data_IF_143011328578
#
_entry.id   IF_143011328578
#
_cell.length_a   1.000
_cell.length_b   1.000
_cell.length_c   1.000
_cell.angle_alpha   90.00
_cell.angle_beta   90.00
_cell.angle_gamma   90.00
#
_symmetry.space_group_name_H-M   'P 1'
#
loop_
_entity.id
_entity.type
_entity.pdbx_description
1 polymer ?
#
# COMPACT_ATOMS: atom_id res chain seq x y z
N UNK A 1 0.02 6.39 2.83
CA UNK A 1 0.45 6.44 1.76
C UNK A 1 -0.49 4.57 1.60
N UNK A 2 -1.11 4.77 0.27
CA UNK A 2 -1.85 3.69 -0.79
C UNK A 2 -1.68 4.04 -1.73
N UNK A 3 -1.54 2.77 -2.74
CA UNK A 3 -1.22 2.74 -3.92
C UNK A 3 -2.11 1.15 -3.84
N UNK A 4 -3.13 1.49 -4.82
CA UNK A 4 -3.69 0.79 -5.80
C UNK A 4 -4.03 0.16 -6.87
N UNK A 5 -3.73 -0.89 -7.42
CA UNK A 5 -4.08 -1.35 -8.91
C UNK A 5 -5.32 -2.85 -8.91
N UNK A 6 -5.54 -2.53 -10.07
CA UNK A 6 -6.87 -3.40 -10.79
C UNK A 6 -5.63 -4.36 -11.56
N UNK A 7 -6.50 -5.51 -11.61
CA UNK A 7 -6.18 -7.01 -13.06
C UNK A 7 -5.44 -6.24 -14.25
N UNK A 8 -6.02 -5.47 -14.71
CA UNK A 8 -5.80 -4.60 -15.98
C UNK A 8 -4.79 -3.88 -15.70
N UNK A 9 -4.06 -3.45 -14.55
CA UNK A 9 -2.97 -2.31 -14.48
C UNK A 9 -3.72 -0.60 -14.53
N UNK A 10 -5.03 -0.38 -14.37
CA UNK A 10 -5.44 0.77 -13.63
C UNK A 10 -4.62 1.14 -12.85
N UNK A 11 -4.82 2.26 -12.37
CA UNK A 11 -3.81 2.42 -10.91
C UNK A 11 -4.70 3.91 -10.31
N UNK A 12 -4.62 3.72 -9.09
CA UNK A 12 -4.95 5.20 -8.23
C UNK A 12 -3.72 4.68 -6.92
N UNK A 13 -3.93 6.24 -6.33
CA UNK A 13 -2.66 6.43 -5.08
C UNK A 13 -3.50 7.00 -3.94
N UNK A 14 -2.82 7.56 -2.84
CA UNK A 14 -3.57 9.01 -2.57
C UNK A 14 -2.28 8.65 -1.03
N UNK A 15 -3.33 9.06 -0.03
CA UNK A 15 -2.99 9.20 1.64
C UNK A 15 -4.09 7.94 2.00
N UNK A 16 -3.91 7.36 3.35
CA UNK A 16 -5.30 7.07 3.75
C UNK A 16 -4.68 7.24 5.34
N UNK A 17 -5.63 7.25 6.32
CA UNK A 17 -5.94 7.59 7.51
C UNK A 17 -7.12 6.55 8.65
N UNK A 18 -6.93 5.99 9.11
CA UNK A 18 -8.02 5.43 9.98
C UNK A 18 -9.38 6.25 10.47
N UNK A 19 -8.88 7.57 10.42
CA UNK A 19 -9.89 8.94 10.46
C UNK A 19 -10.59 9.82 9.62
N UNK A 20 -10.32 9.32 8.28
CA UNK A 20 -10.78 10.45 7.35
C UNK A 20 -10.75 9.77 5.86
N UNK A 21 -9.93 8.02 6.08
CA UNK A 21 -10.00 7.53 4.78
C UNK A 21 -9.29 7.67 3.79
N UNK A 22 -9.38 7.60 2.75
CA UNK A 22 -8.69 7.85 1.59
C UNK A 22 -8.44 9.22 0.92
N UNK A 23 -7.39 9.68 1.38
CA UNK A 23 -7.23 11.05 0.02
C UNK A 23 -6.77 11.17 -1.11
N UNK A 24 -7.27 10.88 -2.06
CA UNK A 24 -6.60 10.80 -3.21
C UNK A 24 -5.99 12.46 -3.84
N UNK A 25 -6.00 13.26 -3.42
CA UNK A 25 -4.95 14.40 -4.03
C UNK A 25 -3.75 14.44 -4.50
N UNK A 26 -2.73 13.23 -3.59
CA UNK A 26 -1.21 13.41 -4.17
C UNK A 26 -1.82 12.12 -5.12
N UNK A 27 -0.26 12.49 -6.13
CA UNK A 27 -0.39 11.87 -7.40
C UNK A 27 1.24 11.31 -7.72
N UNK A 28 1.35 10.10 -7.08
CA UNK A 28 2.75 9.82 -6.95
C UNK A 28 3.47 9.13 -7.95
N UNK A 29 4.67 9.24 -8.49
CA UNK A 29 5.38 8.85 -9.36
C UNK A 29 6.00 7.11 -9.26
N UNK A 30 4.85 6.09 -9.44
CA UNK A 30 5.85 4.71 -9.44
C UNK A 30 4.77 3.96 -10.47
N UNK A 31 5.25 2.92 -10.57
CA UNK A 31 5.47 1.78 -11.87
C UNK A 31 4.77 0.70 -11.84
N UNK A 32 3.89 0.07 -12.11
CA UNK A 32 3.21 -1.24 -11.94
C UNK A 32 2.86 -1.90 -12.99
N UNK A 33 3.55 -3.26 -12.95
CA UNK A 33 3.28 -4.33 -14.16
C UNK A 33 2.15 -5.74 -13.99
N UNK A 34 1.10 -6.01 -14.36
CA UNK A 34 0.06 -7.18 -14.15
C UNK A 34 0.30 -7.92 -14.89
N UNK A 35 0.17 -9.25 -14.06
CA UNK A 35 0.01 -10.09 -15.11
C UNK A 35 -1.46 -11.13 -14.96
N UNK A 36 -2.12 -11.67 -16.03
CA UNK A 36 -3.29 -12.37 -15.61
C UNK A 36 -2.80 -14.11 -15.91
N UNK A 37 -3.17 -14.67 -15.12
CA UNK A 37 -2.70 -15.75 -15.29
C UNK A 37 -4.40 -16.96 -15.16
N UNK A 38 -4.35 -18.12 -15.37
CA UNK A 38 -5.71 -18.81 -15.38
C UNK A 38 -6.21 -19.29 -13.94
N UNK A 39 -5.03 -18.53 -12.78
CA UNK A 39 -6.28 -19.09 -11.37
C UNK A 39 -6.01 -18.17 -10.52
N UNK A 40 -5.53 -16.68 -11.38
CA UNK A 40 -5.38 -15.38 -10.88
C UNK A 40 -4.76 -14.53 -11.91
N UNK A 41 -4.24 -13.48 -10.75
CA UNK A 41 -3.41 -12.32 -11.45
C UNK A 41 -2.39 -11.55 -10.14
N UNK A 42 -1.16 -11.02 -10.99
CA UNK A 42 -0.08 -10.51 -9.96
C UNK A 42 -0.29 -9.11 -10.66
N UNK A 43 0.57 -8.47 -9.22
CA UNK A 43 0.97 -7.16 -9.43
C UNK A 43 2.42 -7.18 -9.21
N UNK A 44 3.07 -6.71 -9.42
CA UNK A 44 4.30 -5.79 -9.62
C UNK A 44 4.64 -4.60 -8.84
N UNK A 45 4.94 -3.72 -8.47
CA UNK A 45 5.24 -2.19 -8.10
C UNK A 45 6.84 -2.29 -7.98
N UNK A 46 6.70 -0.94 -8.76
CA UNK A 46 8.30 -0.42 -8.12
C UNK A 46 7.84 0.84 -7.72
N UNK A 47 8.21 1.10 -6.56
CA UNK A 47 7.80 3.03 -6.18
C UNK A 47 9.36 3.44 -5.59
N UNK A 48 9.85 4.51 -6.28
CA UNK A 48 10.86 4.96 -5.86
C UNK A 48 10.73 5.18 -4.10
N UNK A 49 11.56 5.21 -3.59
CA UNK A 49 12.01 6.17 -2.27
C UNK A 49 11.23 7.54 -2.54
N UNK A 50 12.05 8.45 -3.51
CA UNK A 50 11.19 9.86 -3.98
C UNK A 50 9.55 10.04 -3.59
N UNK A 51 8.90 8.64 -3.86
CA UNK A 51 7.53 8.80 -3.71
C UNK A 51 6.87 8.44 -2.29
N UNK A 52 8.02 8.06 -1.54
CA UNK A 52 8.03 7.42 -0.08
C UNK A 52 7.98 8.50 0.80
N UNK A 53 6.99 8.68 1.84
CA UNK A 53 7.44 9.73 3.20
C UNK A 53 8.30 8.72 3.81
N UNK A 54 9.51 8.71 4.51
CA UNK A 54 9.96 7.87 5.49
C UNK A 54 10.63 8.89 6.37
N UNK A 55 11.04 8.35 7.72
CA UNK A 55 12.42 9.11 8.13
C UNK A 55 13.74 8.35 8.06
N UNK A 56 14.44 8.28 7.65
CA UNK A 56 16.07 8.02 7.79
C UNK A 56 17.06 7.48 8.66
N UNK A 57 16.56 8.34 10.05
CA UNK A 57 16.97 8.39 10.99
C UNK A 57 15.89 7.36 11.85
N UNK A 58 15.15 6.87 11.66
CA UNK A 58 14.38 6.41 12.81
C UNK A 58 14.65 4.95 12.41
N UNK A 59 14.67 4.47 13.71
CA UNK A 59 14.83 2.85 14.01
C UNK A 59 14.11 2.16 14.07
N UNK A 60 12.52 2.50 13.58
CA UNK A 60 11.56 2.03 13.03
C UNK A 60 11.12 0.95 11.69
N UNK A 61 11.03 -0.04 12.14
CA UNK A 61 11.24 -0.71 10.90
C UNK A 61 9.43 -0.12 9.74
N UNK A 62 9.44 0.10 8.54
CA UNK A 62 8.31 0.64 7.78
C UNK A 62 7.63 -0.98 7.85
N UNK A 63 5.96 -0.45 7.72
CA UNK A 63 5.20 -1.65 7.90
C UNK A 63 4.06 -1.39 6.64
N UNK A 64 3.73 -2.65 6.47
CA UNK A 64 3.03 -2.52 4.68
C UNK A 64 1.73 -3.67 5.62
N UNK A 65 0.33 -3.11 4.91
CA UNK A 65 -0.28 -3.92 4.83
C UNK A 65 -1.59 -4.28 3.43
N UNK A 66 -1.29 -5.43 3.27
CA UNK A 66 -2.10 -5.97 1.70
C UNK A 66 -3.44 -5.96 1.78
N UNK A 67 -4.27 -4.89 1.16
CA UNK A 67 -5.42 -5.26 0.81
C UNK A 67 -6.34 -5.63 -0.44
N UNK A 68 -7.11 -6.93 -0.57
CA UNK A 68 -7.83 -7.40 -1.86
C UNK A 68 -9.07 -6.74 -1.43
N UNK A 69 -9.66 -5.69 -2.58
CA UNK A 69 -10.82 -5.12 -2.61
C UNK A 69 -11.43 -6.11 -3.61
N UNK A 70 -12.43 -6.70 -3.36
CA UNK A 70 -13.32 -7.70 -4.39
C UNK A 70 -14.66 -7.13 -4.73
N UNK A 71 -14.62 -6.09 -5.37
CA UNK A 71 -16.36 -6.28 -5.80
C UNK A 71 -17.11 -6.96 -6.71
N UNK A 72 -17.90 -8.24 -5.55
CA UNK A 72 -18.40 -8.73 -7.05
C UNK A 72 -20.50 -8.97 -6.59
N UNK A 73 -20.93 -9.69 -6.22
CA UNK A 73 -22.44 -9.31 -5.71
C UNK A 73 -22.75 -8.54 -4.81
N UNK A 74 -21.12 -8.04 -3.69
CA UNK A 74 -20.99 -7.95 -1.88
C UNK A 74 -19.67 -7.46 -2.55
N UNK A 75 -19.12 -6.33 -1.67
CA UNK A 75 -17.73 -6.13 -1.30
C UNK A 75 -17.32 -6.83 -0.05
N UNK A 76 -16.15 -7.69 -0.66
CA UNK A 76 -14.98 -8.44 0.31
C UNK A 76 -13.63 -7.46 0.86
N UNK A 77 -13.40 -6.94 1.69
CA UNK A 77 -11.89 -6.83 1.71
C UNK A 77 -11.38 -7.94 2.76
N UNK A 78 -10.04 -8.32 2.54
CA UNK A 78 -9.77 -9.61 2.96
C UNK A 78 -8.11 -8.26 2.78
N UNK A 79 -7.48 -8.28 4.07
CA UNK A 79 -5.91 -7.89 4.65
C UNK A 79 -5.72 -9.11 4.84
N UNK A 80 -3.46 -8.62 4.52
CA UNK A 80 -2.91 -9.82 4.72
C UNK A 80 -2.61 -9.52 6.54
N UNK A 81 -3.05 -8.96 7.27
CA UNK A 81 -2.96 -8.74 8.86
C UNK A 81 -4.60 -9.29 9.32
N UNK A 82 -4.92 -9.46 10.57
CA UNK A 82 -5.93 -10.14 10.71
C UNK A 82 -7.08 -9.22 11.27
N UNK A 83 -7.04 -7.86 10.36
CA UNK A 83 -7.96 -7.29 10.82
C UNK A 83 -9.76 -7.45 10.58
N UNK A 84 -10.53 -7.02 12.13
CA UNK A 84 -11.84 -8.02 11.60
C UNK A 84 -12.20 -6.63 11.99
N UNK A 85 -14.10 -6.74 12.13
CA UNK A 85 -14.59 -6.03 11.45
C UNK A 85 -15.09 -4.81 12.80
N UNK A 86 -14.68 -5.24 13.73
CA UNK A 86 -14.67 -4.52 14.81
C UNK A 86 -13.48 -3.67 15.16
N UNK A 87 -12.31 -3.91 14.28
CA UNK A 87 -11.14 -3.02 14.38
C UNK A 87 -11.61 -1.45 13.69
N UNK A 88 -10.76 -0.54 14.98
CA UNK A 88 -10.78 0.94 14.76
C UNK A 88 -9.78 1.64 13.84
N UNK A 89 -8.97 0.26 13.93
CA UNK A 89 -7.37 0.48 13.40
C UNK A 89 -6.95 -0.29 12.23
N UNK A 90 -6.99 -0.21 11.12
CA UNK A 90 -6.46 -1.08 10.04
C UNK A 90 -5.07 -1.42 10.16
N UNK A 91 -4.45 -0.15 9.88
CA UNK A 91 -2.68 0.25 10.13
C UNK A 91 -1.90 -0.23 11.10
N UNK A 92 -2.93 -0.86 11.88
CA UNK A 92 -2.29 -1.57 13.47
C UNK A 92 -1.78 -2.94 12.62
N UNK A 93 -2.70 -3.54 12.20
CA UNK A 93 -2.37 -4.99 11.73
C UNK A 93 -1.19 -5.52 10.45
N UNK A 94 -0.57 -3.94 10.22
CA UNK A 94 0.57 -4.31 9.15
C UNK A 94 1.70 -4.76 9.51
N UNK A 95 2.01 -5.72 9.05
CA UNK A 95 3.62 -6.45 9.46
C UNK A 95 4.49 -5.52 9.04
N UNK A 96 5.71 -5.91 10.02
CA UNK A 96 6.71 -5.05 9.80
C UNK A 96 8.15 -5.41 8.60
N UNK A 97 8.19 -4.53 7.85
CA UNK A 97 9.40 -4.83 7.08
C UNK A 97 10.60 -4.08 7.59
N UNK A 98 11.61 -5.48 7.90
CA UNK A 98 12.70 -5.42 7.68
C UNK A 98 13.96 -5.72 6.75
N UNK A 99 14.90 -5.01 7.13
CA UNK A 99 16.11 -5.03 5.79
C UNK A 99 16.17 -3.80 5.23
N UNK A 100 15.34 -2.71 5.39
CA UNK A 100 15.33 -1.25 4.77
C UNK A 100 16.21 -0.35 5.49
N UNK A 101 17.51 -0.54 5.32
CA UNK A 101 18.65 0.16 6.39
C UNK A 101 19.63 0.99 5.15
N UNK A 102 19.96 1.85 5.48
CA UNK A 102 20.91 2.91 4.78
C UNK A 102 20.13 3.52 3.72
N UNK A 103 18.71 3.59 4.04
CA UNK A 103 18.09 4.27 2.20
C UNK A 103 18.20 5.74 1.80
N UNK A 104 18.58 6.22 0.89
CA UNK A 104 18.91 7.06 0.37
C UNK A 104 18.49 8.75 0.54
N UNK A 105 19.33 9.71 0.75
CA UNK A 105 18.56 11.01 1.72
C UNK A 105 18.84 11.96 1.14
N UNK A 106 17.79 12.85 0.79
CA UNK A 106 18.05 14.00 -0.27
C UNK A 106 16.63 14.32 -1.01
N UNK A 107 15.80 13.29 -0.63
CA UNK A 107 14.37 14.15 -0.76
C UNK A 107 13.83 15.02 -0.32
N UNK A 108 13.83 16.07 -0.70
CA UNK A 108 12.83 17.27 -0.16
C UNK A 108 11.38 17.10 -0.34
N UNK A 109 10.41 16.74 0.34
CA UNK A 109 9.15 17.03 0.41
C UNK A 109 9.06 18.81 0.58
#
# INVERSE_FOLDING_TARGET
QVFYVNARGAIMDGMYSDMTGDDTAPDYDYQVATAIQDDGWSAEYRIPFSEIAYDKNADKPWSLLVLRNMMRDQRYRMYSGGVTRAASCNLCFSDEIHGLKNLPSGMNW
#
